data_IF_830577569668
#
_entry.id   IF_830577569668
#
_cell.length_a   1.000
_cell.length_b   1.000
_cell.length_c   1.000
_cell.angle_alpha   90.00
_cell.angle_beta   90.00
_cell.angle_gamma   90.00
#
_symmetry.space_group_name_H-M   'P 1'
#
loop_
_entity.id
_entity.type
_entity.pdbx_description
1 polymer ?
#
# COMPACT_ATOMS: atom_id res chain seq x y z
N UNK A 1 -31.02 -3.73 -37.54
CA UNK A 1 -29.83 -3.52 -37.25
C UNK A 1 -29.47 -4.27 -35.91
N UNK A 2 -29.34 -5.13 -35.91
CA UNK A 2 -29.09 -6.16 -34.51
C UNK A 2 -26.97 -5.46 -34.98
N UNK A 3 -26.88 -5.08 -33.47
CA UNK A 3 -25.35 -4.65 -33.20
C UNK A 3 -24.90 -5.78 -32.73
N UNK A 4 -23.34 -6.08 -33.00
CA UNK A 4 -22.36 -7.19 -32.87
C UNK A 4 -22.50 -7.08 -31.30
N UNK A 5 -22.94 -8.04 -30.76
CA UNK A 5 -22.19 -8.56 -29.25
C UNK A 5 -20.75 -8.74 -29.30
N UNK A 6 -20.08 -7.23 -29.13
CA UNK A 6 -18.42 -6.87 -28.62
C UNK A 6 -18.38 -7.71 -27.57
N UNK A 7 -18.09 -9.35 -27.97
CA UNK A 7 -17.26 -10.34 -26.72
C UNK A 7 -16.18 -9.36 -26.28
N UNK A 8 -16.53 -8.42 -25.23
CA UNK A 8 -15.53 -8.39 -24.31
C UNK A 8 -14.51 -8.87 -24.16
N UNK A 9 -13.76 -8.72 -24.52
CA UNK A 9 -12.61 -10.30 -24.14
C UNK A 9 -12.19 -9.34 -22.89
N UNK A 10 -12.18 -10.36 -21.56
CA UNK A 10 -11.88 -9.85 -20.50
C UNK A 10 -10.43 -10.15 -20.74
N UNK A 11 -9.22 -9.24 -20.91
CA UNK A 11 -8.18 -9.09 -21.55
C UNK A 11 -7.50 -8.92 -19.83
N UNK A 12 -7.47 -10.13 -19.36
CA UNK A 12 -6.24 -10.58 -18.27
C UNK A 12 -4.83 -9.76 -18.22
N UNK A 13 -5.20 -8.26 -17.49
CA UNK A 13 -4.31 -7.30 -17.41
C UNK A 13 -2.83 -8.06 -16.56
N UNK A 14 -2.02 -8.08 -17.22
CA UNK A 14 -0.73 -8.51 -16.74
C UNK A 14 -0.21 -8.36 -15.46
N UNK A 15 -0.96 -6.85 -14.56
CA UNK A 15 -1.10 -6.45 -13.50
C UNK A 15 -1.54 -7.01 -12.08
N UNK A 16 -2.53 -7.82 -12.76
CA UNK A 16 -3.56 -8.71 -12.38
C UNK A 16 -3.35 -10.00 -11.98
N UNK A 17 -2.08 -10.49 -12.93
CA UNK A 17 -1.83 -11.64 -12.46
C UNK A 17 -0.22 -11.77 -11.63
N UNK A 18 -1.07 -12.89 -10.27
CA UNK A 18 0.19 -12.84 -9.64
C UNK A 18 1.21 -12.91 -9.64
N UNK A 19 1.60 -13.63 -10.90
CA UNK A 19 3.39 -14.07 -11.28
C UNK A 19 4.18 -12.59 -12.06
N UNK A 20 3.14 -11.70 -12.06
CA UNK A 20 3.74 -10.40 -12.26
C UNK A 20 4.17 -9.79 -11.47
N UNK A 21 2.72 -9.53 -10.06
CA UNK A 21 2.81 -8.48 -9.48
C UNK A 21 3.48 -8.83 -7.68
N UNK A 22 3.25 -10.12 -7.70
CA UNK A 22 3.81 -10.46 -6.36
C UNK A 22 5.53 -10.25 -6.41
N UNK A 23 6.36 -10.92 -7.30
CA UNK A 23 7.82 -10.38 -7.62
C UNK A 23 8.16 -8.82 -7.28
N UNK A 24 7.32 -8.31 -7.76
CA UNK A 24 7.70 -6.85 -7.61
C UNK A 24 7.08 -6.11 -6.35
N UNK A 25 6.10 -6.68 -5.82
CA UNK A 25 5.86 -6.37 -4.33
C UNK A 25 6.80 -6.99 -3.30
N UNK A 26 7.51 -7.82 -3.61
CA UNK A 26 8.58 -8.24 -2.92
C UNK A 26 9.82 -7.77 -2.94
N UNK A 27 10.04 -7.02 -3.93
CA UNK A 27 11.47 -6.65 -4.23
C UNK A 27 11.16 -4.99 -3.73
N UNK A 28 9.64 -4.60 -3.59
CA UNK A 28 9.56 -3.20 -3.23
C UNK A 28 9.19 -3.61 -1.32
N UNK A 29 9.09 -4.36 -0.80
CA UNK A 29 9.13 -4.77 0.25
C UNK A 29 10.32 -4.80 0.92
N UNK A 30 10.82 -5.58 -0.10
CA UNK A 30 12.57 -5.62 0.46
C UNK A 30 13.27 -4.46 0.47
N UNK A 31 13.04 -3.59 0.20
CA UNK A 31 13.15 -2.43 -0.13
C UNK A 31 12.91 -1.64 0.83
N UNK A 32 11.44 -1.00 1.40
CA UNK A 32 11.21 -0.54 2.48
C UNK A 32 11.59 -1.13 3.44
N UNK A 33 12.11 -2.85 3.83
CA UNK A 33 12.24 -3.32 4.93
C UNK A 33 14.16 -3.48 5.20
N UNK A 34 14.52 -3.41 4.61
CA UNK A 34 15.93 -3.45 4.49
C UNK A 34 16.96 -2.20 4.74
N UNK A 35 15.74 -0.95 4.09
CA UNK A 35 16.79 -0.30 4.24
C UNK A 35 16.72 0.92 5.67
N UNK A 36 17.55 1.62 5.64
CA UNK A 36 16.75 2.84 6.86
C UNK A 36 16.14 4.08 6.32
N UNK A 37 15.12 4.18 7.17
CA UNK A 37 14.27 5.22 7.23
C UNK A 37 15.06 6.82 6.33
N UNK A 38 14.35 7.12 5.53
CA UNK A 38 15.37 8.70 4.72
C UNK A 38 16.68 8.37 4.45
N UNK A 39 17.07 7.03 4.35
CA UNK A 39 18.85 7.00 3.88
C UNK A 39 18.79 7.31 2.31
N UNK A 40 19.87 7.83 1.57
CA UNK A 40 19.99 8.06 0.31
C UNK A 40 19.55 6.76 -0.92
N UNK A 41 20.15 5.93 -0.40
CA UNK A 41 19.52 4.06 -1.01
C UNK A 41 18.13 4.08 -1.15
N UNK A 42 17.33 4.40 0.23
CA UNK A 42 15.85 4.10 0.12
C UNK A 42 15.18 5.04 -1.00
N UNK A 43 15.95 6.50 -1.28
CA UNK A 43 15.52 7.50 -1.55
C UNK A 43 15.43 7.51 -3.10
N UNK A 44 16.61 7.14 -3.30
CA UNK A 44 16.82 6.56 -4.97
C UNK A 44 15.83 5.41 -5.41
N UNK A 45 15.96 4.48 -4.56
CA UNK A 45 14.81 3.20 -5.10
C UNK A 45 13.50 3.54 -5.07
N UNK A 46 13.03 4.59 -4.13
CA UNK A 46 11.76 5.15 -3.98
C UNK A 46 11.42 6.00 -5.00
N UNK A 47 12.41 6.81 -5.74
CA UNK A 47 11.99 7.99 -6.52
C UNK A 47 11.94 7.11 -8.24
N UNK A 48 13.15 6.26 -7.98
CA UNK A 48 13.36 5.23 -9.48
C UNK A 48 12.10 4.51 -10.15
N UNK A 49 11.45 3.69 -8.95
CA UNK A 49 10.48 2.91 -8.69
C UNK A 49 9.37 3.28 -9.24
N UNK A 50 9.24 4.63 -8.03
CA UNK A 50 8.28 5.33 -8.22
C UNK A 50 7.98 6.15 -9.85
N UNK A 51 9.09 6.99 -10.12
CA UNK A 51 9.31 7.70 -11.33
C UNK A 51 8.62 6.69 -12.58
N UNK A 52 9.60 5.29 -12.30
CA UNK A 52 8.96 4.45 -13.34
C UNK A 52 7.35 3.89 -13.63
N UNK A 53 6.65 3.34 -12.07
CA UNK A 53 5.58 3.01 -12.35
C UNK A 53 4.81 4.74 -13.18
N UNK A 54 5.15 6.09 -12.40
CA UNK A 54 4.50 6.65 -12.96
C UNK A 54 4.46 6.76 -14.80
N UNK A 55 5.82 6.74 -14.96
CA UNK A 55 5.72 6.98 -16.46
C UNK A 55 5.06 5.51 -17.22
N UNK A 56 5.15 4.31 -16.47
CA UNK A 56 4.18 3.39 -17.11
C UNK A 56 2.57 3.61 -17.11
N UNK A 57 2.36 4.11 -16.06
CA UNK A 57 0.79 4.53 -15.72
C UNK A 57 0.72 5.80 -16.91
N UNK A 58 1.58 7.27 -17.12
CA UNK A 58 1.34 7.93 -18.10
C UNK A 58 1.13 7.54 -19.67
N UNK A 59 2.08 6.42 -19.93
CA UNK A 59 2.38 6.03 -21.23
C UNK A 59 1.29 5.01 -21.84
N UNK A 60 -0.13 5.74 -21.38
CA UNK A 60 -1.46 5.00 -21.89
C UNK A 60 -1.65 3.60 -21.78
N UNK A 61 -0.73 2.87 -21.57
CA UNK A 61 -0.58 0.99 -21.56
C UNK A 61 -1.55 0.56 -20.07
N UNK A 62 -2.18 1.55 -19.49
CA UNK A 62 -3.08 0.75 -17.99
C UNK A 62 -4.31 1.40 -18.83
N UNK A 63 -5.15 0.66 -18.89
CA UNK A 63 -6.62 0.27 -19.22
C UNK A 63 -7.21 1.29 -17.77
N UNK A 64 -7.70 2.01 -17.80
CA UNK A 64 -9.10 2.78 -17.26
C UNK A 64 -9.95 1.76 -16.62
N UNK A 65 -9.14 1.62 -15.19
CA UNK A 65 -10.43 0.45 -14.42
C UNK A 65 -11.95 1.39 -13.89
N UNK A 66 -12.59 0.91 -14.19
CA UNK A 66 -13.98 0.96 -13.33
C UNK A 66 -13.73 1.56 -12.06
N UNK A 67 -14.60 2.65 -11.72
CA UNK A 67 -14.68 3.17 -10.46
C UNK A 67 -14.74 2.20 -9.36
N UNK A 68 -14.19 1.79 -8.37
CA UNK A 68 -14.76 0.60 -7.13
C UNK A 68 -16.33 1.21 -6.93
N UNK A 69 -16.83 -0.05 -6.42
CA UNK A 69 -18.22 0.58 -5.92
C UNK A 69 -18.01 1.36 -4.87
N UNK A 70 -19.04 2.72 -4.69
CA UNK A 70 -19.12 3.16 -3.62
C UNK A 70 -19.03 2.30 -1.93
N UNK A 71 -18.00 2.85 -1.58
CA UNK A 71 -18.46 2.09 0.28
C UNK A 71 -19.72 2.42 0.77
N UNK A 72 -20.21 1.61 1.26
CA UNK A 72 -21.29 1.85 2.19
C UNK A 72 -21.26 3.32 3.23
N UNK A 73 -22.25 3.39 3.70
CA UNK A 73 -22.72 4.53 4.44
C UNK A 73 -22.09 4.02 6.07
N UNK A 74 -22.07 2.59 6.19
CA UNK A 74 -21.41 2.27 7.22
C UNK A 74 -19.85 2.30 7.58
N UNK A 75 -19.04 2.56 6.53
CA UNK A 75 -17.62 2.99 6.47
C UNK A 75 -17.45 4.12 7.32
N UNK A 76 -18.11 5.34 7.25
CA UNK A 76 -18.01 6.78 7.58
C UNK A 76 -17.75 6.23 9.47
N UNK A 77 -18.21 5.33 9.98
CA UNK A 77 -18.29 5.16 11.23
C UNK A 77 -16.71 4.53 11.69
N UNK A 78 -15.81 3.63 11.04
CA UNK A 78 -15.03 3.39 10.32
C UNK A 78 -13.93 4.82 10.92
N UNK A 79 -14.36 6.09 10.46
CA UNK A 79 -13.18 7.40 10.44
C UNK A 79 -13.38 7.55 12.14
N UNK A 80 -14.34 7.47 12.96
CA UNK A 80 -14.26 7.41 13.82
C UNK A 80 -12.94 7.07 15.29
N UNK A 81 -13.50 5.75 15.65
CA UNK A 81 -12.31 5.04 16.08
C UNK A 81 -10.79 5.23 15.32
N UNK A 82 -10.72 5.30 13.80
CA UNK A 82 -9.24 5.86 13.16
C UNK A 82 -9.13 7.21 13.80
N UNK A 83 -9.51 8.28 13.71
CA UNK A 83 -9.49 9.66 14.10
C UNK A 83 -9.25 9.32 15.44
N UNK A 84 -9.72 9.15 16.41
CA UNK A 84 -9.55 8.63 17.42
C UNK A 84 -8.03 8.20 18.44
N UNK A 85 -8.23 7.19 17.36
CA UNK A 85 -6.69 6.32 17.61
C UNK A 85 -5.65 7.04 16.97
N UNK A 86 -5.66 7.62 15.69
CA UNK A 86 -4.67 8.81 15.57
C UNK A 86 -4.37 10.17 16.02
N UNK A 87 -5.33 10.76 16.77
CA UNK A 87 -5.04 11.94 17.58
C UNK A 87 -4.76 11.50 18.90
N UNK A 88 -4.63 10.18 19.08
CA UNK A 88 -4.48 10.01 20.67
C UNK A 88 -2.66 9.53 20.65
N UNK A 89 -2.31 8.58 19.32
CA UNK A 89 -0.95 8.11 18.98
C UNK A 89 -0.15 9.30 18.58
N UNK A 90 -0.92 10.66 17.88
CA UNK A 90 -0.07 11.85 17.43
C UNK A 90 0.16 12.80 18.87
N UNK A 91 -0.92 12.61 19.76
CA UNK A 91 -1.61 13.72 20.73
C UNK A 91 0.36 13.03 22.00
N UNK A 92 0.14 11.71 22.12
CA UNK A 92 1.42 10.94 23.33
C UNK A 92 2.71 11.08 22.18
N UNK A 93 3.09 11.52 20.89
CA UNK A 93 4.06 11.43 20.46
C UNK A 93 4.74 12.83 20.56
N UNK A 94 3.47 13.79 20.37
CA UNK A 94 3.81 15.72 20.26
C UNK A 94 4.18 16.29 21.75
N UNK A 95 3.78 15.20 22.89
CA UNK A 95 3.84 15.57 24.23
C UNK A 95 5.08 14.80 25.13
N UNK A 96 5.74 13.93 23.60
CA UNK A 96 6.31 12.62 24.29
C UNK A 96 6.68 12.27 25.84
N UNK A 97 5.25 11.62 26.02
CA UNK A 97 4.75 10.56 27.08
C UNK A 97 5.37 9.84 27.52
N UNK A 98 6.64 10.15 28.09
CA UNK A 98 7.49 8.58 28.31
C UNK A 98 6.67 7.39 28.29
N UNK A 99 7.78 6.51 28.43
CA UNK A 99 7.14 4.81 28.47
C UNK A 99 5.93 4.08 28.76
N UNK A 100 5.68 5.53 30.21
CA UNK A 100 4.19 4.84 30.82
C UNK A 100 2.74 4.87 30.32
N UNK A 101 3.13 5.25 28.64
CA UNK A 101 1.74 5.16 28.37
C UNK A 101 2.43 4.07 26.75
N UNK A 102 1.79 2.94 26.51
CA UNK A 102 2.03 2.16 25.38
C UNK A 102 1.13 2.24 24.21
N UNK A 103 1.88 3.56 23.60
CA UNK A 103 1.63 3.89 22.24
C UNK A 103 1.37 2.43 21.38
N UNK A 104 0.37 2.02 20.61
CA UNK A 104 0.78 1.02 19.00
C UNK A 104 1.91 1.22 18.61
N UNK A 105 2.21 2.54 18.30
CA UNK A 105 3.98 3.06 17.64
C UNK A 105 4.68 2.29 18.52
N UNK A 106 4.89 2.43 19.74
CA UNK A 106 5.89 1.66 20.78
C UNK A 106 5.91 0.43 20.65
N UNK A 107 4.48 -0.33 20.70
CA UNK A 107 4.37 -1.49 20.93
C UNK A 107 4.99 -2.32 19.23
N UNK A 108 4.86 -1.36 18.14
CA UNK A 108 5.32 -1.90 16.88
C UNK A 108 7.10 -1.64 16.81
N UNK A 109 7.68 -0.72 17.26
CA UNK A 109 8.83 -0.67 17.17
C UNK A 109 9.53 -1.76 17.54
N UNK A 110 9.72 -2.71 18.28
CA UNK A 110 10.55 -3.91 18.86
C UNK A 110 10.37 -4.73 17.55
N UNK A 111 9.30 -4.82 16.86
CA UNK A 111 9.20 -5.62 15.75
C UNK A 111 9.54 -5.11 14.15
N UNK A 112 9.57 -3.65 14.27
CA UNK A 112 9.83 -3.00 13.11
C UNK A 112 11.34 -2.93 13.43
N UNK A 113 11.73 -3.02 14.25
CA UNK A 113 13.65 -3.07 14.21
C UNK A 113 14.12 -4.31 13.70
N UNK A 114 13.45 -5.27 13.34
CA UNK A 114 14.05 -6.70 12.88
C UNK A 114 13.64 -6.35 10.97
N UNK A 115 14.58 -6.31 10.16
CA UNK A 115 14.42 -5.82 9.19
C UNK A 115 13.74 -6.96 8.30
N UNK A 116 13.63 -8.40 8.70
CA UNK A 116 12.71 -9.53 8.20
C UNK A 116 11.70 -9.22 8.14
N UNK A 117 11.00 -8.78 9.56
CA UNK A 117 9.42 -8.28 9.81
C UNK A 117 9.33 -7.12 9.59
N UNK A 118 10.07 -6.40 9.45
CA UNK A 118 9.80 -4.87 8.34
C UNK A 118 9.50 -5.33 7.42
N UNK A 119 10.26 -5.82 6.15
CA UNK A 119 9.94 -6.73 5.10
C UNK A 119 8.25 -7.54 4.78
N UNK A 120 8.34 -8.24 5.98
CA UNK A 120 6.99 -8.94 5.45
C UNK A 120 5.94 -8.18 6.09
N UNK A 121 5.65 -6.83 7.22
CA UNK A 121 4.80 -6.30 7.35
C UNK A 121 5.06 -5.19 5.59
N UNK A 122 5.81 -4.59 5.44
CA UNK A 122 5.62 -3.78 3.89
C UNK A 122 5.19 -4.97 2.90
N UNK A 123 5.46 -6.29 3.08
CA UNK A 123 4.53 -7.02 1.71
C UNK A 123 2.98 -7.28 1.75
N UNK A 124 2.90 -7.49 3.21
CA UNK A 124 1.69 -7.50 3.91
C UNK A 124 0.53 -6.78 3.52
N UNK A 125 1.08 -5.08 3.86
CA UNK A 125 0.52 -3.78 3.37
C UNK A 125 0.74 -4.10 1.97
N UNK A 126 1.08 -3.75 1.34
CA UNK A 126 1.38 -4.17 -0.48
C UNK A 126 0.44 -5.31 -0.97
N UNK A 127 0.34 -6.22 -0.55
CA UNK A 127 -0.41 -7.41 -1.11
C UNK A 127 -1.97 -7.13 -0.97
N UNK A 128 -1.93 -6.61 0.71
CA UNK A 128 -3.56 -6.07 0.50
C UNK A 128 -4.09 -5.13 -0.20
N UNK A 129 -2.87 -4.00 -0.56
CA UNK A 129 -3.71 -3.23 -1.59
C UNK A 129 -3.89 -3.91 -2.54
N UNK A 130 -3.02 -4.06 -3.01
CA UNK A 130 -3.23 -4.90 -4.51
C UNK A 130 -4.63 -5.99 -4.45
N UNK A 131 -4.48 -6.81 -3.81
CA UNK A 131 -5.96 -7.93 -3.00
C UNK A 131 -6.68 -6.80 -2.94
N UNK A 132 -7.13 -5.90 -2.76
CA UNK A 132 -8.45 -4.85 -2.60
C UNK A 132 -8.60 -3.93 -4.44
N UNK A 133 -7.06 -4.13 -4.89
CA UNK A 133 -7.62 -2.99 -6.02
C UNK A 133 -8.37 -4.27 -7.40
N UNK A 134 -7.38 -4.83 -6.92
CA UNK A 134 -7.66 -6.24 -8.58
C UNK A 134 -9.16 -6.95 -8.31
N UNK A 135 -9.68 -6.47 -7.04
CA UNK A 135 -11.49 -7.12 -6.98
C UNK A 135 -12.07 -5.95 -7.97
#
# INVERSE_FOLDING_TARGET
MEQPHEIAVDVSRAWDRPVVTVPVLACLSLVGGQFPSFSAQANIWTLGTGGALIWLGLGNRVQRRPAPRRLGRGTVWWLLPAALFGVLEGATFVMAVGDEFPTFSRLADPLLEDELVRSAAWFAWLAAFWGLVRR
#
